data_IF_091613863310
#
_entry.id   IF_091613863310
#
_cell.length_a   1.000
_cell.length_b   1.000
_cell.length_c   1.000
_cell.angle_alpha   90.00
_cell.angle_beta   90.00
_cell.angle_gamma   90.00
#
_symmetry.space_group_name_H-M   'P 1'
#
loop_
_entity.id
_entity.type
_entity.pdbx_description
1 polymer ?
#
# COMPACT_ATOMS: atom_id res chain seq x y z
N UNK A 1 -4.99 15.70 -11.74
CA UNK A 1 -4.89 17.24 -11.34
C UNK A 1 -3.40 17.47 -10.85
N UNK A 2 -2.66 17.30 -9.70
CA UNK A 2 -1.52 17.62 -8.91
C UNK A 2 -0.24 18.05 -9.74
N UNK A 3 0.33 17.13 -10.97
CA UNK A 3 1.28 17.02 -12.28
C UNK A 3 0.85 18.18 -12.88
N UNK A 4 -0.28 18.35 -13.58
CA UNK A 4 -0.61 19.48 -14.55
C UNK A 4 -1.13 20.53 -13.58
N UNK A 5 -1.00 20.96 -12.86
CA UNK A 5 -1.50 21.99 -12.31
C UNK A 5 0.04 22.96 -12.37
N UNK A 6 0.92 21.74 -11.91
CA UNK A 6 2.72 22.73 -11.59
C UNK A 6 3.21 21.91 -12.93
N UNK A 7 2.78 21.95 -13.79
CA UNK A 7 3.17 21.71 -15.35
C UNK A 7 4.73 22.53 -15.74
N UNK A 8 4.31 23.90 -15.15
CA UNK A 8 5.38 25.13 -16.13
C UNK A 8 6.75 24.56 -14.85
N UNK A 9 6.81 23.97 -13.24
CA UNK A 9 7.69 24.21 -12.43
C UNK A 9 8.28 22.64 -13.36
N UNK A 10 7.86 21.22 -13.74
CA UNK A 10 7.72 20.09 -13.77
C UNK A 10 8.66 20.07 -14.90
N UNK A 11 8.87 21.37 -16.06
CA UNK A 11 8.98 20.63 -17.38
C UNK A 11 10.69 22.02 -17.40
N UNK A 12 10.46 22.64 -16.58
CA UNK A 12 12.21 23.04 -16.49
C UNK A 12 13.16 22.08 -16.48
N UNK A 13 14.33 22.53 -17.24
CA UNK A 13 15.35 21.49 -16.90
C UNK A 13 16.17 21.32 -15.91
N UNK A 14 15.85 22.33 -14.77
CA UNK A 14 16.62 22.15 -13.59
C UNK A 14 15.58 21.87 -12.42
N UNK A 15 14.88 20.94 -13.11
CA UNK A 15 13.81 20.42 -12.13
C UNK A 15 14.26 19.14 -10.99
N UNK A 16 14.22 19.60 -10.17
CA UNK A 16 14.45 18.63 -8.86
C UNK A 16 12.76 18.20 -8.15
N UNK A 17 12.82 16.74 -8.17
CA UNK A 17 11.36 16.53 -7.56
C UNK A 17 11.18 16.99 -5.87
N UNK A 18 10.68 17.89 -5.73
CA UNK A 18 10.24 18.15 -4.52
C UNK A 18 9.32 16.93 -3.51
N UNK A 19 9.60 16.64 -2.05
CA UNK A 19 9.31 15.24 -1.17
C UNK A 19 7.60 15.09 -1.82
N UNK A 20 6.95 16.71 -2.17
CA UNK A 20 5.46 16.19 -2.13
C UNK A 20 5.04 15.24 -3.77
N UNK A 21 6.35 15.90 -4.64
CA UNK A 21 6.13 14.55 -6.04
C UNK A 21 6.77 13.32 -5.86
N UNK A 22 7.58 13.24 -5.33
CA UNK A 22 7.75 12.01 -4.89
C UNK A 22 6.98 11.08 -3.76
N UNK A 23 6.35 12.23 -3.08
CA UNK A 23 4.60 10.82 -2.19
C UNK A 23 3.78 11.08 -3.27
N UNK A 24 3.59 11.89 -4.36
CA UNK A 24 2.80 11.67 -5.46
C UNK A 24 2.72 10.95 -6.47
N UNK A 25 4.22 10.23 -6.66
CA UNK A 25 4.79 9.47 -7.59
C UNK A 25 3.84 8.11 -7.48
N UNK A 26 3.21 7.35 -8.26
CA UNK A 26 2.82 6.38 -8.01
C UNK A 26 3.78 5.51 -9.34
N UNK A 27 4.23 4.71 -8.14
CA UNK A 27 5.28 3.74 -8.62
C UNK A 27 4.28 2.29 -7.85
N UNK A 28 4.30 1.46 -9.13
CA UNK A 28 3.78 -0.33 -8.37
C UNK A 28 4.85 -0.68 -7.41
N UNK A 29 4.75 -0.94 -6.52
CA UNK A 29 5.47 -1.67 -5.78
C UNK A 29 5.52 -2.87 -6.37
N UNK A 30 6.49 -4.22 -6.05
CA UNK A 30 6.70 -5.40 -7.06
C UNK A 30 7.62 -6.11 -5.97
N UNK A 31 7.12 -7.44 -5.30
CA UNK A 31 7.58 -7.97 -4.41
C UNK A 31 7.76 -7.46 -2.59
N UNK A 32 8.22 -7.48 -2.01
CA UNK A 32 8.38 -7.24 -0.65
C UNK A 32 9.28 -6.63 -0.26
N UNK A 33 9.36 -5.01 0.13
CA UNK A 33 10.39 -4.49 0.39
C UNK A 33 10.44 -3.68 2.19
N UNK A 34 11.14 -4.23 2.50
CA UNK A 34 11.86 -4.04 3.99
C UNK A 34 12.54 -2.87 4.52
N UNK A 35 12.35 -2.26 5.48
CA UNK A 35 12.80 -0.83 6.13
C UNK A 35 12.78 -1.24 7.62
N UNK A 36 13.81 -0.70 8.09
CA UNK A 36 13.89 -0.61 9.42
C UNK A 36 14.21 0.64 9.98
N UNK A 37 13.27 1.07 11.35
CA UNK A 37 13.77 2.56 11.54
C UNK A 37 13.39 2.25 13.00
N UNK A 38 13.87 3.38 13.96
CA UNK A 38 14.25 3.21 15.30
C UNK A 38 13.09 4.24 15.64
N UNK A 39 12.18 4.45 16.26
CA UNK A 39 11.80 5.79 17.10
C UNK A 39 11.07 5.55 18.83
N UNK A 40 11.52 6.45 19.48
CA UNK A 40 11.71 6.40 20.94
C UNK A 40 11.93 5.05 21.57
N UNK A 41 13.41 4.72 21.13
CA UNK A 41 13.72 3.67 21.67
C UNK A 41 13.16 2.10 21.18
N UNK A 42 12.09 2.30 20.13
CA UNK A 42 11.73 0.93 19.83
C UNK A 42 12.00 1.08 18.24
N UNK A 43 12.58 -0.25 17.87
CA UNK A 43 12.84 -0.68 16.69
C UNK A 43 12.06 -1.46 16.09
N UNK A 44 11.80 -0.62 14.73
CA UNK A 44 10.20 -1.27 13.72
C UNK A 44 11.51 -1.52 13.19
N UNK A 45 10.69 -2.86 12.43
CA UNK A 45 10.50 -3.63 10.94
C UNK A 45 9.52 -3.59 10.14
N UNK A 46 9.47 -3.07 8.98
CA UNK A 46 8.36 -2.59 8.08
C UNK A 46 8.35 -3.26 7.10
N UNK A 47 7.33 -3.86 6.71
CA UNK A 47 7.33 -4.46 5.53
C UNK A 47 6.21 -3.62 4.82
N UNK A 48 6.68 -3.47 3.17
CA UNK A 48 5.53 -2.75 2.20
C UNK A 48 5.62 -4.10 1.09
N UNK A 49 4.38 -4.29 1.05
CA UNK A 49 3.67 -5.56 -0.06
C UNK A 49 2.98 -5.20 -1.27
N UNK A 50 3.38 -5.74 -2.29
CA UNK A 50 2.74 -5.56 -3.32
C UNK A 50 1.12 -5.56 -3.50
N UNK A 51 0.35 -4.78 -3.40
CA UNK A 51 -1.43 -5.19 -3.43
C UNK A 51 -2.05 -5.65 -4.32
N UNK A 52 -1.69 -5.84 -5.52
CA UNK A 52 -1.91 -6.22 -6.66
C UNK A 52 -1.95 -8.26 -6.52
N UNK A 53 -3.13 -8.77 -7.16
CA UNK A 53 -3.62 -10.05 -7.25
C UNK A 53 -2.12 -10.53 -7.69
N UNK A 54 -1.80 -10.76 -8.34
CA UNK A 54 -0.35 -11.21 -9.05
C UNK A 54 0.69 -11.49 -8.39
N UNK A 55 0.58 -10.07 -6.62
CA UNK A 55 2.01 -10.01 -6.15
C UNK A 55 1.58 -10.68 -4.44
N UNK A 56 0.08 -10.75 -4.06
CA UNK A 56 -0.34 -11.32 -2.96
C UNK A 56 0.44 -12.78 -2.66
N UNK A 57 0.76 -13.71 -3.49
CA UNK A 57 1.19 -15.27 -3.28
C UNK A 57 2.23 -15.03 -2.51
N UNK A 58 3.53 -13.58 -2.66
CA UNK A 58 4.44 -13.03 -1.88
C UNK A 58 4.58 -13.08 -0.52
N UNK A 59 3.26 -12.37 -0.13
CA UNK A 59 3.13 -12.05 1.54
C UNK A 59 3.06 -13.19 2.23
N UNK A 60 3.37 -14.61 2.22
CA UNK A 60 3.06 -15.63 2.83
C UNK A 60 4.46 -15.40 3.34
N UNK A 61 6.11 -15.04 2.89
CA UNK A 61 7.61 -14.35 3.30
C UNK A 61 7.04 -13.73 4.31
N UNK A 62 6.37 -12.93 4.83
CA UNK A 62 6.36 -12.05 5.58
C UNK A 62 5.30 -12.50 7.10
N UNK A 63 4.83 -13.38 6.74
CA UNK A 63 3.97 -13.79 7.70
C UNK A 63 4.04 -14.08 9.00
N UNK A 64 5.19 -14.79 9.15
CA UNK A 64 5.92 -14.67 10.50
C UNK A 64 6.04 -13.54 11.77
N UNK A 65 6.09 -13.43 12.99
CA UNK A 65 6.48 -12.78 14.02
C UNK A 65 5.97 -11.05 13.53
N UNK A 66 4.63 -11.14 13.00
CA UNK A 66 4.43 -10.26 12.98
C UNK A 66 3.37 -9.11 13.64
N UNK A 67 3.75 -8.08 14.30
CA UNK A 67 3.31 -7.58 15.58
C UNK A 67 1.45 -6.82 15.40
N UNK A 68 1.93 -5.96 14.15
CA UNK A 68 0.45 -5.29 13.49
C UNK A 68 0.28 -5.55 11.73
N UNK A 69 -0.52 -5.49 11.69
CA UNK A 69 -0.87 -5.12 9.97
C UNK A 69 -1.49 -3.95 10.19
N UNK A 70 -1.24 -3.20 9.46
CA UNK A 70 -1.36 -1.57 8.52
C UNK A 70 -2.48 -1.88 7.47
N UNK A 71 -3.23 -1.96 7.19
CA UNK A 71 -4.74 -2.40 6.28
C UNK A 71 -5.03 -1.36 5.53
N UNK A 72 -4.83 -0.47 4.40
CA UNK A 72 -4.59 0.69 3.86
C UNK A 72 -6.16 0.31 2.94
N UNK A 73 -6.77 1.08 2.89
CA UNK A 73 -8.12 1.42 2.33
C UNK A 73 -8.15 2.61 1.34
N UNK A 74 -8.48 2.60 -0.19
CA UNK A 74 -8.62 3.90 -0.59
C UNK A 74 -10.25 4.30 -0.98
N UNK A 75 -10.83 5.04 -0.09
CA UNK A 75 -12.19 4.94 -0.03
C UNK A 75 -12.50 5.98 -0.63
N UNK A 76 -12.12 7.05 -1.55
CA UNK A 76 -12.63 7.42 -2.84
C UNK A 76 -12.45 6.61 -3.97
N UNK A 77 -11.69 5.28 -3.99
CA UNK A 77 -12.17 4.20 -5.37
C UNK A 77 -13.61 3.50 -5.51
N UNK A 78 -14.75 3.67 -4.26
CA UNK A 78 -16.03 3.36 -4.23
C UNK A 78 -16.65 3.64 -5.58
N UNK A 79 -16.68 4.36 -6.88
CA UNK A 79 -16.80 4.16 -7.87
C UNK A 79 -16.13 3.27 -8.90
N UNK A 80 -14.98 3.06 -8.53
CA UNK A 80 -13.79 2.47 -9.63
C UNK A 80 -13.78 0.96 -10.00
N UNK A 81 -13.52 0.54 -10.66
CA UNK A 81 -12.96 -1.10 -11.10
C UNK A 81 -11.35 -1.27 -11.22
N UNK A 82 -10.94 -2.61 -10.82
CA UNK A 82 -9.71 -2.94 -10.53
C UNK A 82 -9.34 -2.77 -11.91
N UNK A 83 -8.14 -2.24 -12.23
CA UNK A 83 -7.12 -2.33 -13.59
C UNK A 83 -6.77 -3.57 -13.66
N UNK A 84 -6.58 -4.41 -13.14
CA UNK A 84 -6.87 -6.13 -13.70
C UNK A 84 -7.62 -6.56 -13.65
N UNK A 85 -8.90 -6.46 -13.65
CA UNK A 85 -10.36 -6.79 -13.66
C UNK A 85 -11.35 -5.89 -13.78
N UNK A 86 -11.82 -5.69 -15.52
CA UNK A 86 -12.58 -4.35 -15.52
C UNK A 86 -14.19 -4.70 -14.86
N UNK A 87 -14.66 -5.44 -14.24
CA UNK A 87 -15.93 -6.01 -13.40
C UNK A 87 -16.00 -5.72 -12.46
N UNK A 88 -15.20 -6.28 -11.22
CA UNK A 88 -14.07 -5.79 -10.09
C UNK A 88 -14.25 -4.60 -9.78
N UNK A 89 -15.54 -4.40 -8.64
CA UNK A 89 -15.33 -2.89 -8.06
C UNK A 89 -13.81 -3.13 -6.93
N UNK A 90 -13.33 -2.16 -6.83
CA UNK A 90 -12.17 -1.87 -6.02
C UNK A 90 -12.30 -1.88 -4.19
N UNK A 91 -13.60 -1.27 -4.26
CA UNK A 91 -14.08 -1.74 -2.54
C UNK A 91 -14.85 -2.52 -2.21
N UNK A 92 -15.16 -3.27 -3.37
CA UNK A 92 -15.57 -4.52 -3.10
C UNK A 92 -14.30 -5.70 -3.15
N UNK A 93 -13.77 -5.59 -3.58
CA UNK A 93 -12.14 -6.47 -3.64
C UNK A 93 -11.09 -6.20 -2.12
N UNK A 94 -10.88 -4.24 -2.24
CA UNK A 94 -10.91 -4.14 -0.55
C UNK A 94 -11.30 -5.17 0.44
N UNK A 95 -12.52 -5.03 0.71
CA UNK A 95 -13.65 -6.24 1.70
C UNK A 95 -13.06 -7.32 1.68
N UNK A 96 -13.31 -7.88 0.63
CA UNK A 96 -12.73 -9.13 0.46
C UNK A 96 -11.28 -9.30 0.50
N UNK A 97 -10.62 -8.54 0.33
CA UNK A 97 -9.15 -9.12 0.93
C UNK A 97 -9.14 -8.86 2.36
N UNK A 98 -9.95 -7.59 3.35
CA UNK A 98 -10.13 -7.75 4.19
C UNK A 98 -10.28 -8.77 5.21
N UNK A 99 -11.55 -9.00 4.91
CA UNK A 99 -11.83 -10.37 5.23
C UNK A 99 -10.93 -11.54 4.91
N UNK A 100 -10.13 -11.79 4.51
CA UNK A 100 -9.54 -13.21 4.23
C UNK A 100 -7.81 -12.73 5.03
N UNK A 101 -7.93 -11.93 5.71
CA UNK A 101 -6.81 -11.37 6.47
C UNK A 101 -7.33 -11.09 7.49
N UNK A 102 -8.60 -10.77 7.99
CA UNK A 102 -8.56 -11.06 9.71
C UNK A 102 -9.40 -12.53 10.13
N UNK A 103 -9.50 -13.16 9.06
CA UNK A 103 -9.97 -14.63 9.27
C UNK A 103 -8.72 -15.48 8.90
N UNK A 104 -7.53 -15.16 8.70
CA UNK A 104 -6.10 -15.73 8.70
C UNK A 104 -5.66 -16.26 9.76
N UNK A 105 -5.40 -17.58 10.33
CA UNK A 105 -5.07 -18.50 11.24
C UNK A 105 -3.68 -17.42 11.49
N UNK A 106 -2.89 -17.22 10.64
CA UNK A 106 -1.46 -16.71 10.68
C UNK A 106 -1.75 -15.28 11.73
N UNK A 107 -2.89 -14.60 11.53
CA UNK A 107 -3.22 -12.91 12.32
C UNK A 107 -3.96 -13.36 13.22
N UNK A 108 -3.84 -14.23 13.96
CA UNK A 108 -4.95 -14.74 15.35
C UNK A 108 -5.35 -13.75 16.17
N UNK A 109 -3.32 -13.28 16.14
CA UNK A 109 -3.36 -12.96 17.77
C UNK A 109 -2.63 -11.25 17.02
N UNK A 110 -2.47 -11.03 16.00
CA UNK A 110 -2.17 -10.20 15.60
C UNK A 110 -3.31 -8.77 15.59
N UNK A 111 -2.26 -7.63 15.70
CA UNK A 111 -3.35 -6.30 15.57
C UNK A 111 -3.45 -6.30 14.51
N UNK A 112 -4.78 -5.52 13.90
CA UNK A 112 -4.92 -4.70 12.79
C UNK A 112 -5.59 -3.53 12.78
N UNK A 113 -4.72 -2.51 12.37
CA UNK A 113 -5.09 -1.50 12.14
C UNK A 113 -5.60 -0.81 10.60
N UNK A 114 -6.75 -0.21 10.34
CA UNK A 114 -7.20 0.25 9.22
C UNK A 114 -7.34 1.69 9.08
N UNK A 115 -6.13 1.96 8.07
CA UNK A 115 -5.97 3.40 7.38
C UNK A 115 -7.08 3.51 6.34
N UNK A 116 -7.52 4.77 6.33
CA UNK A 116 -9.29 4.96 5.19
C UNK A 116 -8.24 6.57 4.67
#
# INVERSE_FOLDING_TARGET
>A
AYYLNDLDRIAQSSYIPTQQDVLRTRVKTTGIVETHFTFKDLHFKMFDVGGQRSERKKWIHCFEGVTAIIFCVALSDYGLVLAEDEEMNRMHESMKLFDSICNNKWFTDTSIIFLK
#
